data_IF_015625667882
#
_entry.id   IF_015625667882
#
_cell.length_a   1.000
_cell.length_b   1.000
_cell.length_c   1.000
_cell.angle_alpha   90.00
_cell.angle_beta   90.00
_cell.angle_gamma   90.00
#
_symmetry.space_group_name_H-M   'P 1'
#
loop_
_entity.id
_entity.type
_entity.pdbx_description
1 polymer ?
#
# COMPACT_ATOMS: atom_id res chain seq x y z
N UNK A 1 17.36 5.63 8.19
CA UNK A 1 15.62 6.01 7.92
C UNK A 1 15.33 4.30 8.44
N UNK A 2 13.89 4.76 9.12
CA UNK A 2 13.04 4.13 9.30
C UNK A 2 12.68 2.52 8.75
N UNK A 3 12.43 2.74 7.33
CA UNK A 3 11.52 2.18 6.69
C UNK A 3 11.99 2.02 5.40
N UNK A 4 13.61 2.89 4.99
CA UNK A 4 14.10 2.63 3.57
C UNK A 4 14.65 1.41 3.25
N UNK A 5 15.31 0.38 4.16
CA UNK A 5 15.97 -0.88 4.03
C UNK A 5 15.12 -1.86 3.86
N UNK A 6 13.81 -1.72 4.00
CA UNK A 6 12.96 -2.50 3.88
C UNK A 6 11.62 -2.63 2.64
N UNK A 7 11.88 -1.23 1.87
CA UNK A 7 11.41 -1.39 0.66
C UNK A 7 11.74 -2.17 -0.63
N UNK A 8 10.55 -2.41 -1.13
CA UNK A 8 10.82 -3.05 -2.47
C UNK A 8 11.00 -2.13 -3.81
N UNK A 9 12.24 -1.67 -4.63
CA UNK A 9 12.24 -1.87 -5.25
C UNK A 9 11.30 -1.62 -6.85
N UNK A 10 11.64 -3.04 -6.77
CA UNK A 10 10.62 -3.56 -7.97
C UNK A 10 9.34 -3.83 -7.65
N UNK A 11 8.42 -3.21 -8.52
CA UNK A 11 6.88 -3.31 -8.29
C UNK A 11 6.37 -2.88 -6.94
N UNK A 12 7.19 -1.74 -6.49
CA UNK A 12 6.75 -1.84 -5.11
C UNK A 12 5.85 -0.39 -4.50
N UNK A 13 5.83 0.06 -5.31
CA UNK A 13 5.62 1.65 -4.74
C UNK A 13 4.03 1.85 -6.32
N UNK A 14 2.82 2.00 -6.04
CA UNK A 14 1.95 2.46 -7.13
C UNK A 14 1.20 4.11 -6.33
N UNK A 15 1.14 4.84 -7.06
CA UNK A 15 0.76 6.45 -6.58
C UNK A 15 -0.79 6.67 -7.99
N UNK A 16 -1.57 6.98 -7.83
CA UNK A 16 -3.07 6.52 -8.61
C UNK A 16 -3.56 7.82 -8.98
N UNK A 17 -2.44 9.03 -7.70
CA UNK A 17 -2.67 10.63 -8.26
C UNK A 17 -2.15 11.22 -8.84
N UNK A 18 -1.06 11.02 -8.66
CA UNK A 18 0.01 11.77 -9.67
C UNK A 18 1.65 10.49 -10.24
N UNK A 19 1.25 9.15 -10.20
CA UNK A 19 2.56 8.31 -10.54
C UNK A 19 3.42 8.79 -10.06
N UNK A 20 3.71 9.53 -8.73
CA UNK A 20 5.41 9.64 -7.83
C UNK A 20 6.02 8.60 -8.47
N UNK A 21 7.27 9.00 -8.82
CA UNK A 21 8.37 7.88 -9.01
C UNK A 21 8.76 7.00 -8.03
N UNK A 22 8.58 7.72 -6.75
CA UNK A 22 8.98 7.04 -5.17
C UNK A 22 8.07 7.07 -4.54
N UNK A 23 7.89 6.56 -3.05
CA UNK A 23 6.94 7.13 -1.92
C UNK A 23 6.75 7.95 -1.51
N UNK A 24 6.17 9.04 -1.69
CA UNK A 24 5.66 10.26 -1.49
C UNK A 24 4.17 9.92 -0.55
N UNK A 25 4.37 10.72 1.24
CA UNK A 25 3.36 10.47 2.38
C UNK A 25 3.74 11.94 2.43
N UNK A 26 2.69 13.04 2.30
CA UNK A 26 2.36 14.34 2.65
C UNK A 26 1.79 14.35 4.10
N UNK A 27 1.23 13.98 5.23
CA UNK A 27 0.97 13.83 5.74
C UNK A 27 1.05 12.73 6.90
N UNK A 28 1.68 11.64 6.56
CA UNK A 28 2.62 11.17 7.68
C UNK A 28 2.15 9.98 8.36
N UNK A 29 0.50 9.41 7.94
CA UNK A 29 -0.33 8.72 8.73
C UNK A 29 0.70 7.30 7.79
N UNK A 30 0.42 6.95 6.46
CA UNK A 30 0.99 5.82 5.50
C UNK A 30 2.42 5.80 6.36
N UNK A 31 3.41 6.74 6.56
CA UNK A 31 4.81 6.32 7.36
C UNK A 31 5.19 6.08 8.56
N UNK A 32 3.40 6.25 9.46
CA UNK A 32 3.46 5.95 10.92
C UNK A 32 2.80 4.89 11.07
N UNK A 33 1.99 4.17 10.39
CA UNK A 33 1.39 2.95 10.31
C UNK A 33 2.31 2.13 9.63
N UNK A 34 3.22 2.12 8.65
CA UNK A 34 4.01 1.36 7.88
C UNK A 34 5.27 1.17 8.85
N UNK A 35 5.52 2.53 9.67
CA UNK A 35 6.75 2.05 10.55
C UNK A 35 6.58 1.46 12.00
N UNK A 36 4.93 1.30 12.17
CA UNK A 36 4.44 0.62 13.54
C UNK A 36 4.66 -0.86 12.83
N UNK A 37 4.44 -0.90 11.74
CA UNK A 37 4.44 -2.73 10.90
C UNK A 37 6.18 -3.32 10.58
N UNK A 38 6.64 -2.67 10.47
CA UNK A 38 7.83 -2.52 9.74
C UNK A 38 9.33 -1.98 9.82
N UNK A 39 9.17 -1.16 11.17
CA UNK A 39 10.26 -0.06 10.90
C UNK A 39 11.49 -0.55 11.83
N UNK A 40 13.00 -0.77 10.83
CA UNK A 40 13.97 -1.04 10.82
C UNK A 40 14.20 -0.33 12.11
N UNK A 41 14.96 1.02 12.08
CA UNK A 41 15.67 1.85 13.46
C UNK A 41 15.54 1.37 14.48
N UNK A 42 16.29 0.76 15.23
CA UNK A 42 16.01 -0.10 16.35
C UNK A 42 15.30 -1.15 16.77
N UNK A 43 15.01 -1.78 15.64
CA UNK A 43 13.78 -2.77 15.65
C UNK A 43 12.23 -2.36 16.19
N UNK A 44 12.16 -1.33 15.97
CA UNK A 44 10.66 -0.54 16.43
C UNK A 44 9.36 -1.31 15.96
N UNK A 45 9.34 -1.89 14.70
CA UNK A 45 8.53 -2.60 14.16
C UNK A 45 8.29 -3.44 14.55
N UNK A 46 7.14 -4.31 14.69
CA UNK A 46 6.52 -5.54 15.01
C UNK A 46 7.30 -6.67 14.48
N UNK A 47 7.42 -6.33 13.11
CA UNK A 47 7.81 -7.43 11.87
C UNK A 47 9.06 -6.39 11.10
N UNK A 48 10.11 -5.90 12.09
CA UNK A 48 11.23 -5.10 11.13
C UNK A 48 12.09 -5.48 10.07
N UNK A 49 12.16 -7.30 10.15
CA UNK A 49 12.69 -7.71 8.91
C UNK A 49 11.84 -7.85 7.54
N UNK A 50 10.98 -7.82 7.53
CA UNK A 50 9.86 -8.16 6.55
C UNK A 50 9.77 -6.90 5.14
N UNK A 51 9.71 -7.43 3.92
CA UNK A 51 10.07 -6.71 3.07
C UNK A 51 8.64 -6.03 2.93
N UNK A 52 8.34 -4.28 2.53
CA UNK A 52 6.99 -3.86 2.30
C UNK A 52 7.28 -3.15 0.94
N UNK A 53 5.81 -2.81 0.51
CA UNK A 53 5.28 -1.93 -0.79
C UNK A 53 3.96 -1.52 0.17
N UNK A 54 3.60 -0.01 -0.94
CA UNK A 54 2.99 0.70 -0.96
C UNK A 54 1.81 1.23 -1.80
N UNK A 55 1.08 1.43 -1.66
CA UNK A 55 0.03 1.94 -2.65
C UNK A 55 -0.04 3.48 -1.69
N UNK A 56 -0.40 4.67 -2.49
CA UNK A 56 -0.93 5.93 -1.90
C UNK A 56 -2.40 5.82 -2.37
N UNK A 57 -3.01 5.30 -1.14
CA UNK A 57 -4.73 5.79 -1.36
C UNK A 57 -5.13 6.68 -1.05
N UNK A 58 -4.26 8.20 -0.67
CA UNK A 58 -4.75 8.87 0.38
C UNK A 58 -4.05 10.34 -0.63
N UNK A 59 -4.78 11.35 -0.62
CA UNK A 59 -4.22 12.87 -1.27
C UNK A 59 -3.36 13.45 -0.36
N UNK A 60 -2.78 14.73 -0.86
CA UNK A 60 -2.12 15.05 0.11
C UNK A 60 -2.54 15.87 1.44
N UNK A 61 -4.21 16.11 0.93
CA UNK A 61 -4.67 16.30 2.07
C UNK A 61 -5.04 15.09 2.91
N UNK A 62 -4.83 14.03 2.42
CA UNK A 62 -5.57 12.70 3.42
C UNK A 62 -7.03 12.67 3.13
N UNK A 63 -7.51 12.77 2.00
CA UNK A 63 -8.37 12.17 1.47
C UNK A 63 -8.51 11.02 0.85
N UNK A 64 -9.03 10.26 1.07
CA UNK A 64 -9.04 8.58 0.68
C UNK A 64 -10.53 8.20 -0.15
N UNK A 65 -10.23 8.76 -1.54
CA UNK A 65 -11.19 8.15 -2.65
C UNK A 65 -11.45 7.10 -2.83
N UNK A 66 -12.40 6.43 -2.60
CA UNK A 66 -12.85 5.33 -2.97
C UNK A 66 -12.03 4.71 -4.22
N UNK A 67 -12.20 5.46 -5.56
CA UNK A 67 -11.31 5.18 -6.65
C UNK A 67 -9.79 4.72 -6.19
N UNK A 68 -9.26 5.72 -5.49
CA UNK A 68 -7.83 5.63 -5.08
C UNK A 68 -7.83 4.52 -4.56
N UNK A 69 -9.08 3.67 -3.75
CA UNK A 69 -8.68 2.76 -2.62
C UNK A 69 -8.96 1.47 -3.23
N UNK A 70 -9.95 1.18 -4.41
CA UNK A 70 -10.12 0.58 -5.40
C UNK A 70 -8.73 -0.57 -6.35
N UNK A 71 -8.04 1.54 -7.22
CA UNK A 71 -7.03 1.22 -7.44
C UNK A 71 -5.37 0.68 -6.96
N UNK A 72 -5.84 1.23 -5.43
CA UNK A 72 -4.66 0.15 -4.31
C UNK A 72 -5.42 -0.78 -4.25
N UNK A 73 -6.61 -1.57 -4.23
CA UNK A 73 -6.62 -2.81 -4.20
C UNK A 73 -6.44 -3.74 -5.40
N UNK A 74 -6.54 -3.43 -6.19
CA UNK A 74 -6.34 -4.20 -7.44
C UNK A 74 -4.71 -4.51 -8.01
N UNK A 75 -3.53 -2.83 -7.47
CA UNK A 75 -2.42 -2.90 -7.67
C UNK A 75 -2.12 -3.68 -6.69
N UNK A 76 -2.38 -4.36 -5.21
CA UNK A 76 -1.63 -4.73 -4.10
C UNK A 76 -2.19 -6.30 -4.85
N UNK A 77 -3.44 -6.75 -5.44
CA UNK A 77 -3.34 -8.00 -5.58
C UNK A 77 -2.22 -8.23 -7.31
N UNK A 78 -2.25 -7.84 -8.32
CA UNK A 78 -0.79 -8.36 -8.98
C UNK A 78 -0.03 -6.51 -9.28
N UNK A 79 0.94 -6.30 -8.76
CA UNK A 79 1.87 -4.91 -8.57
C UNK A 79 2.17 -5.18 -9.92
N UNK A 80 2.13 -3.35 -10.39
CA UNK A 80 2.55 -2.82 -11.45
C UNK A 80 3.56 -2.12 -11.15
N UNK A 81 4.78 -1.58 -11.98
CA UNK A 81 5.46 -0.54 -11.85
C UNK A 81 4.92 0.80 -11.81
N UNK A 82 5.89 1.97 -11.53
CA UNK A 82 5.23 2.82 -10.98
C UNK A 82 4.22 3.76 -12.41
N UNK A 83 4.55 3.18 -13.41
CA UNK A 83 3.86 3.79 -14.60
C UNK A 83 2.15 3.07 -14.67
N UNK A 84 1.91 2.26 -14.14
CA UNK A 84 0.64 1.16 -14.15
C UNK A 84 1.03 0.01 -15.33
N UNK A 85 2.24 -0.48 -15.39
CA UNK A 85 2.46 -1.51 -16.60
C UNK A 85 3.33 -2.43 -15.45
N UNK A 86 3.23 -3.80 -16.37
CA UNK A 86 4.61 -5.05 -16.29
C UNK A 86 3.54 -5.53 -14.99
N UNK A 87 2.26 -6.18 -15.40
CA UNK A 87 2.29 -6.50 -13.84
C UNK A 87 2.50 -7.66 -13.56
N UNK A 88 2.94 -7.99 -12.39
CA UNK A 88 3.63 -8.83 -11.36
C UNK A 88 2.61 -9.40 -10.44
N UNK A 89 1.88 -10.37 -10.69
CA UNK A 89 1.01 -11.10 -9.28
C UNK A 89 1.83 -12.01 -8.43
N UNK A 90 2.96 -12.69 -9.03
CA UNK A 90 3.79 -13.55 -8.34
C UNK A 90 4.81 -12.61 -7.31
N UNK A 91 4.72 -11.54 -7.87
CA UNK A 91 5.01 -10.34 -6.50
C UNK A 91 4.16 -9.86 -5.51
N UNK A 92 2.73 -10.31 -5.25
CA UNK A 92 1.49 -9.81 -4.17
C UNK A 92 2.42 -9.95 -2.81
N UNK A 93 2.01 -9.33 -1.86
CA UNK A 93 2.13 -9.46 -1.02
C UNK A 93 1.12 -10.09 -0.16
N UNK A 94 1.93 -11.20 0.65
CA UNK A 94 1.56 -11.61 1.77
C UNK A 94 0.24 -11.35 2.81
N UNK A 95 0.65 -9.99 3.34
CA UNK A 95 -0.49 -9.62 4.22
C UNK A 95 -0.83 -7.80 3.92
N UNK A 96 -2.12 -7.52 3.25
CA UNK A 96 -2.17 -6.34 3.30
C UNK A 96 -2.93 -5.66 4.32
N UNK A 97 -2.36 -4.63 4.61
CA UNK A 97 -3.11 -3.70 5.95
C UNK A 97 -3.43 -2.39 5.33
N UNK A 98 -5.03 -2.10 5.93
CA UNK A 98 -5.95 -1.29 5.55
C UNK A 98 -6.10 -0.12 7.07
N UNK A 99 -5.49 1.58 7.09
CA UNK A 99 -5.38 2.34 7.87
C UNK A 99 -6.73 3.13 7.33
N UNK A 100 -7.64 2.51 6.62
CA UNK A 100 -8.91 3.47 6.46
C UNK A 100 -10.23 2.88 6.80
N UNK A 101 -11.10 3.74 6.26
CA UNK A 101 -12.50 3.07 6.35
C UNK A 101 -13.70 4.13 5.80
N UNK A 102 -15.00 3.89 6.04
CA UNK A 102 -16.11 4.43 5.83
C UNK A 102 -16.79 4.08 6.26
N UNK A 103 -18.35 4.37 6.28
CA UNK A 103 -19.32 4.37 6.68
C UNK A 103 -20.28 2.54 6.78
N UNK A 104 -20.30 2.23 7.98
CA UNK A 104 -20.61 0.74 7.96
C UNK A 104 -21.76 0.31 7.11
N UNK A 105 -21.68 -0.66 6.74
CA UNK A 105 -22.68 -1.32 5.83
C UNK A 105 -22.54 -1.33 4.28
N UNK A 106 -21.20 -0.96 3.83
CA UNK A 106 -20.78 -0.34 2.70
C UNK A 106 -20.18 -1.93 2.23
N UNK A 107 -20.63 -2.11 1.04
CA UNK A 107 -19.78 -3.22 0.52
C UNK A 107 -18.88 -3.25 -0.88
N UNK A 108 -18.67 -1.96 -1.07
CA UNK A 108 -18.06 -1.57 -3.09
C UNK A 108 -16.05 -1.94 -2.41
N UNK A 109 -15.85 -2.60 -1.13
CA UNK A 109 -14.77 -3.14 -1.23
C UNK A 109 -14.78 -4.99 -1.28
N UNK A 110 -15.65 -5.50 -1.25
CA UNK A 110 -15.83 -6.84 -0.82
C UNK A 110 -15.27 -7.84 -2.22
N UNK A 111 -15.70 -7.14 -3.76
CA UNK A 111 -14.93 -7.95 -4.60
C UNK A 111 -13.00 -7.95 -4.77
N UNK A 112 -13.10 -6.47 -4.14
CA UNK A 112 -11.39 -6.26 -3.43
C UNK A 112 -11.04 -7.90 -2.54
N UNK A 113 -11.63 -7.82 -1.76
CA UNK A 113 -11.60 -8.61 -0.62
C UNK A 113 -11.48 -10.12 -0.96
N UNK A 114 -12.66 -10.35 -2.02
CA UNK A 114 -13.04 -11.63 -2.26
C UNK A 114 -11.71 -12.10 -3.07
N UNK A 115 -11.28 -11.42 -4.10
CA UNK A 115 -9.98 -11.73 -4.82
C UNK A 115 -8.89 -11.88 -4.01
N UNK A 116 -8.44 -11.32 -3.09
CA UNK A 116 -7.31 -11.57 -2.18
C UNK A 116 -7.33 -12.50 -1.15
N UNK A 117 -8.81 -13.28 -1.10
CA UNK A 117 -8.38 -14.74 -0.03
C UNK A 117 -8.95 -15.59 -1.39
N UNK A 118 -9.26 -15.38 -2.12
CA UNK A 118 -9.20 -16.30 -3.63
C UNK A 118 -7.83 -16.81 -3.84
N UNK A 119 -6.59 -16.69 -3.47
CA UNK A 119 -5.29 -17.04 -3.69
C UNK A 119 -4.80 -17.69 -2.43
#
# INVERSE_FOLDING_TARGET
>A
EALRDGFREENGWFDPFGKSPVPKDAVGHGTHTTGTIVGRTNGIGVAPEAQWIACRGCDDDGVCTLNALMRCGQWAFCPTDVNGNNPRCDLAPHVISNSWGAGAGMDYFDETLANWIAV
#
